data_IF_126115652131
#
_entry.id   IF_126115652131
#
_cell.length_a   1.000
_cell.length_b   1.000
_cell.length_c   1.000
_cell.angle_alpha   90.00
_cell.angle_beta   90.00
_cell.angle_gamma   90.00
#
_symmetry.space_group_name_H-M   'P 1'
#
loop_
_entity.id
_entity.type
_entity.pdbx_description
1 polymer ?
#
# COMPACT_ATOMS: atom_id res chain seq x y z
N UNK A 1 2.91 -19.11 -57.69
CA UNK A 1 3.26 -20.32 -56.52
C UNK A 1 4.37 -19.78 -55.43
N UNK A 2 3.21 -18.68 -54.80
CA UNK A 2 2.64 -18.99 -53.71
C UNK A 2 3.24 -19.89 -52.58
N UNK A 3 4.22 -19.72 -51.52
CA UNK A 3 4.50 -20.67 -49.98
C UNK A 3 5.06 -19.36 -49.56
N UNK A 4 4.89 -19.60 -48.14
CA UNK A 4 4.82 -18.09 -47.53
C UNK A 4 5.92 -17.83 -46.52
N UNK A 5 6.70 -17.32 -45.77
CA UNK A 5 7.11 -16.77 -44.82
C UNK A 5 6.78 -17.45 -43.33
N UNK A 6 7.29 -18.18 -42.48
CA UNK A 6 7.38 -18.54 -41.29
C UNK A 6 7.88 -17.67 -40.49
N UNK A 7 6.99 -17.06 -40.02
CA UNK A 7 7.47 -15.77 -39.03
C UNK A 7 7.65 -16.14 -37.58
N UNK A 8 8.34 -17.23 -37.35
CA UNK A 8 8.89 -17.50 -36.03
C UNK A 8 8.77 -16.62 -34.77
N UNK A 9 7.42 -16.38 -34.56
CA UNK A 9 7.40 -15.07 -33.59
C UNK A 9 7.87 -15.51 -32.44
N UNK A 10 9.05 -15.01 -31.55
CA UNK A 10 9.43 -16.03 -30.12
C UNK A 10 8.06 -15.53 -28.97
N UNK A 11 7.71 -16.30 -28.44
CA UNK A 11 7.07 -15.97 -27.10
C UNK A 11 7.78 -16.05 -26.24
N UNK A 12 8.07 -14.00 -26.18
CA UNK A 12 7.95 -13.70 -24.93
C UNK A 12 7.43 -14.05 -23.56
N UNK A 13 7.24 -15.17 -23.24
CA UNK A 13 6.49 -15.23 -21.81
C UNK A 13 7.33 -13.54 -21.43
N UNK A 14 5.74 -12.83 -21.37
CA UNK A 14 5.56 -11.99 -19.83
C UNK A 14 5.20 -12.10 -19.02
N UNK A 15 6.54 -12.59 -18.45
CA UNK A 15 6.48 -12.78 -16.59
C UNK A 15 5.57 -11.61 -16.03
N UNK A 16 4.54 -12.14 -15.74
CA UNK A 16 3.47 -11.14 -15.03
C UNK A 16 4.26 -10.40 -14.04
N UNK A 17 4.23 -9.31 -13.68
CA UNK A 17 4.76 -8.54 -12.48
C UNK A 17 4.82 -9.36 -10.93
N UNK A 18 5.51 -9.59 -10.76
CA UNK A 18 5.40 -10.16 -9.49
C UNK A 18 5.00 -9.48 -8.53
N UNK A 19 3.68 -9.54 -8.71
CA UNK A 19 2.95 -9.04 -7.36
C UNK A 19 3.34 -9.21 -5.91
N UNK A 20 4.64 -8.67 -6.04
CA UNK A 20 5.33 -8.53 -4.01
C UNK A 20 4.11 -8.85 -3.16
N UNK A 21 4.47 -10.16 -2.18
CA UNK A 21 3.06 -10.39 -1.42
C UNK A 21 2.85 -9.34 -0.81
N UNK A 22 1.55 -8.97 -0.59
CA UNK A 22 0.82 -7.92 0.52
C UNK A 22 1.86 -8.31 2.01
N UNK A 23 2.36 -7.73 2.70
CA UNK A 23 2.64 -7.77 4.28
C UNK A 23 1.23 -7.48 4.69
N UNK A 24 0.87 -8.45 5.00
CA UNK A 24 -0.19 -9.02 6.21
C UNK A 24 0.21 -8.07 8.21
N UNK A 25 -0.53 -7.26 8.44
CA UNK A 25 0.21 -6.72 9.51
C UNK A 25 -1.16 -7.64 10.63
N UNK A 26 -0.21 -8.04 11.78
CA UNK A 26 -1.49 -8.47 13.13
C UNK A 26 -1.91 -7.90 13.95
N UNK A 27 -0.91 -6.56 14.52
CA UNK A 27 -1.10 -5.79 15.44
C UNK A 27 -0.66 -4.63 14.70
N UNK A 28 -1.32 -3.10 15.42
CA UNK A 28 -1.17 -1.70 15.23
C UNK A 28 0.65 -1.41 15.60
N UNK A 29 1.35 -2.03 16.16
CA UNK A 29 2.41 -1.61 15.91
C UNK A 29 3.48 -1.91 15.19
N UNK A 30 3.50 -3.23 14.36
CA UNK A 30 3.92 -3.54 13.11
C UNK A 30 3.23 -2.76 12.20
N UNK A 31 2.15 -2.22 11.92
CA UNK A 31 1.23 -1.02 11.02
C UNK A 31 2.33 0.28 10.99
N UNK A 32 2.28 0.78 12.39
CA UNK A 32 3.17 1.58 13.03
C UNK A 32 4.41 2.08 12.60
N UNK A 33 5.03 0.74 12.94
CA UNK A 33 6.30 0.47 12.28
C UNK A 33 6.98 1.06 10.94
N UNK A 34 5.62 -0.14 9.81
CA UNK A 34 6.31 0.44 8.82
C UNK A 34 5.47 1.14 7.78
N UNK A 35 4.51 2.39 8.22
CA UNK A 35 4.38 3.36 7.78
C UNK A 35 4.78 4.65 8.57
N UNK A 36 5.85 4.59 9.90
CA UNK A 36 6.70 5.34 9.68
C UNK A 36 7.94 5.19 9.21
N UNK A 37 8.76 3.78 8.56
CA UNK A 37 9.78 3.51 7.85
C UNK A 37 9.26 4.27 5.97
N UNK A 38 8.07 4.08 5.28
CA UNK A 38 7.95 4.56 4.58
C UNK A 38 7.71 6.15 4.58
N UNK A 39 7.09 6.89 5.78
CA UNK A 39 7.19 8.31 5.84
C UNK A 39 8.67 9.05 5.86
N UNK A 40 9.37 8.10 6.81
CA UNK A 40 11.09 8.59 7.38
C UNK A 40 11.84 8.76 5.55
N UNK A 41 11.48 7.50 4.86
CA UNK A 41 12.44 7.61 3.28
C UNK A 41 11.44 7.80 2.33
N UNK A 42 11.33 8.86 1.98
CA UNK A 42 11.06 8.98 0.79
C UNK A 42 10.35 7.97 -1.06
N UNK A 43 9.02 7.84 -0.61
CA UNK A 43 8.65 6.26 -0.77
C UNK A 43 8.91 5.21 -2.28
N UNK A 44 10.27 6.23 -2.76
CA UNK A 44 10.55 5.46 -4.21
C UNK A 44 11.70 3.98 -3.97
N UNK A 45 12.35 4.02 -2.78
CA UNK A 45 13.89 3.60 -3.01
C UNK A 45 14.17 2.40 -1.72
N UNK A 46 13.51 2.54 -0.76
CA UNK A 46 14.23 1.62 0.16
C UNK A 46 13.18 0.43 1.02
N UNK A 47 11.98 0.83 1.33
CA UNK A 47 11.12 0.20 2.07
C UNK A 47 10.01 -1.41 1.46
N UNK A 48 10.37 -1.78 -0.03
CA UNK A 48 9.24 -2.04 -0.76
C UNK A 48 10.21 -4.13 -0.12
N UNK A 49 10.92 -4.21 0.30
CA UNK A 49 11.86 -5.44 0.43
C UNK A 49 11.32 -6.21 1.69
N UNK A 50 11.23 -5.35 2.53
CA UNK A 50 10.69 -5.54 3.75
C UNK A 50 9.09 -5.65 4.29
N UNK A 51 8.09 -4.90 3.71
CA UNK A 51 6.56 -4.57 4.01
C UNK A 51 5.96 -4.51 2.80
N UNK A 52 6.45 -4.99 1.31
CA UNK A 52 5.85 -4.78 -0.17
C UNK A 52 5.46 -2.87 -0.30
N UNK A 53 4.46 -3.28 -1.23
CA UNK A 53 4.35 -1.62 -1.51
C UNK A 53 2.64 -1.85 -0.78
N UNK A 54 3.12 0.11 0.08
CA UNK A 54 2.01 0.18 0.77
C UNK A 54 0.69 -0.22 0.51
N UNK A 55 0.38 0.46 -0.98
CA UNK A 55 -1.29 0.22 -1.73
C UNK A 55 -1.47 -0.91 -1.05
N UNK A 56 -0.98 -2.76 -1.29
CA UNK A 56 -0.58 -3.34 -1.06
C UNK A 56 -0.81 -4.30 -0.25
N UNK A 57 -0.70 -3.46 1.40
CA UNK A 57 -0.82 -3.57 2.61
C UNK A 57 -1.60 -4.64 3.08
N UNK A 58 -2.11 -5.16 3.54
CA UNK A 58 -3.30 -6.02 4.09
C UNK A 58 -3.40 -5.73 5.86
N UNK A 59 -4.15 -4.85 6.18
CA UNK A 59 -4.83 -4.21 7.34
C UNK A 59 -6.05 -4.85 7.86
N UNK A 60 -6.38 -5.91 7.01
CA UNK A 60 -8.08 -6.19 7.11
C UNK A 60 -8.46 -6.87 8.56
N UNK A 61 -6.99 -6.70 9.93
CA UNK A 61 -6.85 -7.56 11.18
C UNK A 61 -7.06 -6.11 11.89
N UNK A 62 -6.84 -4.87 11.53
CA UNK A 62 -6.41 -3.92 12.36
C UNK A 62 -7.65 -3.12 12.24
N UNK A 63 -7.74 -3.19 14.10
CA UNK A 63 -8.92 -2.48 14.62
C UNK A 63 -8.25 -0.67 15.36
N UNK A 64 -7.18 -0.83 15.64
CA UNK A 64 -6.97 0.21 16.25
C UNK A 64 -5.90 1.20 15.20
N UNK A 65 -5.75 2.14 14.54
CA UNK A 65 -5.04 3.12 13.50
C UNK A 65 -5.11 4.28 14.11
N UNK A 66 -5.18 4.33 15.44
CA UNK A 66 -4.49 5.79 16.29
C UNK A 66 -3.41 6.54 16.02
N UNK A 67 -3.22 7.98 15.14
CA UNK A 67 -2.42 8.12 14.99
C UNK A 67 -1.23 8.00 13.90
N UNK A 68 -1.65 6.97 13.32
CA UNK A 68 -1.06 6.21 12.44
C UNK A 68 0.30 6.80 11.00
N UNK A 69 -0.35 8.16 10.58
CA UNK A 69 0.24 8.89 10.01
C UNK A 69 0.18 10.32 10.36
N UNK A 70 0.38 10.66 12.04
CA UNK A 70 0.09 11.78 12.44
C UNK A 70 1.69 12.40 12.71
N UNK A 71 1.66 14.21 11.97
CA UNK A 71 2.84 15.19 11.74
C UNK A 71 3.31 14.36 10.78
N UNK A 72 3.15 13.64 10.21
CA UNK A 72 3.49 13.16 8.85
C UNK A 72 3.62 14.22 7.85
N UNK A 73 4.41 14.95 8.09
CA UNK A 73 3.80 16.32 7.14
C UNK A 73 4.37 16.13 5.51
N UNK A 74 5.24 15.73 4.98
CA UNK A 74 5.12 15.02 3.37
C UNK A 74 5.27 13.40 3.33
N UNK A 75 3.97 13.35 4.08
CA UNK A 75 4.08 11.94 3.41
C UNK A 75 2.24 11.59 3.08
N UNK A 76 2.27 11.26 1.67
CA UNK A 76 1.20 11.13 0.82
C UNK A 76 1.35 9.24 0.31
N UNK A 77 0.72 8.25 1.29
CA UNK A 77 1.41 7.02 1.06
C UNK A 77 -0.57 6.66 -0.35
N UNK A 78 -0.28 6.14 -0.86
CA UNK A 78 -1.45 5.59 -1.57
C UNK A 78 -2.49 4.66 -0.97
N UNK A 79 -3.30 4.49 -0.11
CA UNK A 79 -3.76 3.67 0.83
C UNK A 79 -5.46 3.47 0.28
N UNK A 80 -5.68 4.01 -0.98
CA UNK A 80 -7.12 4.20 -1.22
C UNK A 80 -7.85 2.63 -1.21
N UNK A 81 -7.42 1.47 -1.43
CA UNK A 81 -7.30 0.54 -1.80
C UNK A 81 -7.36 -0.45 -0.30
N UNK A 82 -7.15 0.19 0.77
CA UNK A 82 -6.73 -0.39 2.18
C UNK A 82 -8.21 -0.96 2.96
N UNK A 83 -8.62 -2.59 3.15
CA UNK A 83 -9.95 -2.76 3.51
C UNK A 83 -9.60 -2.54 5.14
N UNK A 84 -10.18 -1.79 5.51
CA UNK A 84 -10.44 -0.59 6.91
C UNK A 84 -11.86 -1.50 7.50
N UNK A 85 -12.44 -1.68 7.16
CA UNK A 85 -13.73 -2.11 7.62
C UNK A 85 -13.92 -3.13 9.34
N UNK A 86 -12.78 -3.50 9.93
CA UNK A 86 -12.38 -3.68 11.11
C UNK A 86 -11.94 -2.37 12.12
N UNK A 87 -11.60 -1.28 11.72
CA UNK A 87 -10.72 -0.25 12.04
C UNK A 87 -12.39 0.24 13.04
N UNK A 88 -12.08 0.06 14.39
CA UNK A 88 -12.85 0.98 15.43
C UNK A 88 -12.35 2.29 15.83
N UNK A 89 -11.04 2.49 16.05
CA UNK A 89 -9.91 3.92 16.22
C UNK A 89 -9.26 4.21 15.11
N UNK A 90 -9.59 5.40 14.95
CA UNK A 90 -8.72 6.18 13.76
C UNK A 90 -8.82 7.69 14.61
N UNK A 91 -8.57 7.58 15.78
CA UNK A 91 -8.28 9.09 16.42
C UNK A 91 -6.69 9.56 15.93
N UNK A 92 -6.74 10.66 15.42
CA UNK A 92 -5.83 11.81 15.21
C UNK A 92 -5.13 11.09 14.20
N UNK A 93 -5.55 10.06 12.93
CA UNK A 93 -4.68 9.06 12.56
C UNK A 93 -3.90 10.33 11.29
N UNK A 94 -4.43 11.23 10.93
CA UNK A 94 -3.82 12.05 9.88
C UNK A 94 -3.65 13.65 10.68
N UNK A 95 -3.57 13.71 12.00
CA UNK A 95 -3.40 15.11 12.55
C UNK A 95 -2.22 15.64 12.09
N UNK A 96 -2.26 16.43 11.19
CA UNK A 96 -0.96 17.21 11.50
C UNK A 96 0.16 16.98 9.95
N UNK A 97 -0.76 15.73 9.49
CA UNK A 97 -0.50 15.15 7.77
C UNK A 97 -0.62 16.43 6.72
N UNK A 98 0.47 17.59 6.76
CA UNK A 98 0.01 18.14 5.82
C UNK A 98 -0.31 18.19 3.82
N UNK A 99 0.35 17.56 3.83
CA UNK A 99 0.86 17.29 2.04
C UNK A 99 -0.16 15.73 2.19
N UNK A 100 -1.05 14.82 2.88
CA UNK A 100 -2.10 13.68 2.77
C UNK A 100 -3.13 14.65 1.85
N UNK A 101 -3.20 13.82 0.24
CA UNK A 101 -4.11 14.11 -0.63
C UNK A 101 -4.81 12.59 -1.03
N UNK A 102 -4.88 11.71 -0.53
CA UNK A 102 -5.40 10.44 -0.82
C UNK A 102 -6.79 10.61 -0.78
N UNK A 103 -7.40 10.15 -1.99
CA UNK A 103 -8.92 9.51 -1.86
C UNK A 103 -9.10 8.54 -1.10
N UNK A 104 -9.98 8.22 0.10
CA UNK A 104 -10.68 7.74 0.89
C UNK A 104 -11.87 7.58 0.97
N UNK A 105 -12.44 8.11 0.10
CA UNK A 105 -14.41 7.82 0.32
C UNK A 105 -14.57 6.64 0.26
N UNK A 106 -13.73 5.42 -0.57
CA UNK A 106 -14.27 4.51 -0.40
C UNK A 106 -14.26 3.77 0.48
N UNK A 107 -13.50 4.15 1.24
CA UNK A 107 -13.38 3.53 3.21
C UNK A 107 -15.23 3.21 3.62
N UNK A 108 -15.23 2.06 3.87
CA UNK A 108 -16.01 1.32 4.90
C UNK A 108 -15.65 1.88 6.34
N UNK A 109 -16.20 2.71 6.84
CA UNK A 109 -16.08 2.92 8.32
C UNK A 109 -17.62 3.11 9.50
N UNK A 110 -17.85 2.12 9.25
CA UNK A 110 -19.37 1.84 10.06
C UNK A 110 -19.22 0.92 11.26
N UNK A 111 -18.11 0.48 11.26
CA UNK A 111 -17.25 -0.40 12.89
C UNK A 111 -17.94 0.28 13.73
#
# INVERSE_FOLDING_TARGET
SKHPLVLSLLLITAASPVASAAKAFENRDELKAAADSYCANNPAAYNTSTYGSIENWDVSKITDMRGLFASKISCNPNITNWDVSKVTDFFDMFSGANDFNQDISNWDVSS
#
